data_IF_790222109916
#
_entry.id   IF_790222109916
#
_cell.length_a   1.000
_cell.length_b   1.000
_cell.length_c   1.000
_cell.angle_alpha   90.00
_cell.angle_beta   90.00
_cell.angle_gamma   90.00
#
_symmetry.space_group_name_H-M   'P 1'
#
loop_
_entity.id
_entity.type
_entity.pdbx_description
1 polymer ?
#
# COMPACT_ATOMS: atom_id res chain seq x y z
N UNK A 1 27.65 27.86 -4.58
CA UNK A 1 28.72 28.60 -4.26
C UNK A 1 29.25 27.16 -2.93
N UNK A 2 30.92 26.88 -3.51
CA UNK A 2 31.69 26.20 -3.14
C UNK A 2 32.15 26.73 -1.63
N UNK A 3 31.28 26.26 0.15
CA UNK A 3 32.50 26.13 0.96
C UNK A 3 33.14 25.32 1.40
N UNK A 4 33.80 25.90 1.69
CA UNK A 4 35.25 25.04 1.99
C UNK A 4 34.80 24.06 3.30
N UNK A 5 35.15 22.65 2.60
CA UNK A 5 34.09 21.73 3.69
C UNK A 5 35.72 21.29 5.36
N UNK A 6 36.38 22.13 4.59
CA UNK A 6 37.63 21.87 5.96
C UNK A 6 37.34 22.52 7.19
N UNK A 7 36.57 22.76 7.68
CA UNK A 7 36.46 23.72 8.85
C UNK A 7 35.13 23.25 9.51
N UNK A 8 34.22 22.74 9.28
CA UNK A 8 32.58 21.97 9.86
C UNK A 8 33.09 21.07 11.10
N UNK A 9 33.16 21.42 11.96
CA UNK A 9 33.20 20.53 13.74
C UNK A 9 32.35 20.72 14.53
N UNK A 10 31.47 20.12 15.66
CA UNK A 10 30.47 20.70 16.09
C UNK A 10 29.07 20.32 14.91
N UNK A 11 28.36 20.44 15.85
CA UNK A 11 26.65 20.60 15.80
C UNK A 11 26.25 20.39 14.48
N UNK A 12 26.78 21.58 13.53
CA UNK A 12 26.40 21.75 12.56
C UNK A 12 26.38 20.83 11.11
N UNK A 13 27.23 19.13 11.69
CA UNK A 13 27.75 18.63 10.57
C UNK A 13 26.17 17.52 9.97
N UNK A 14 25.01 17.76 11.01
CA UNK A 14 24.01 17.42 10.49
C UNK A 14 23.46 17.90 9.45
N UNK A 15 23.31 19.36 9.30
CA UNK A 15 23.12 19.95 8.09
C UNK A 15 24.01 20.11 6.87
N UNK A 16 24.82 20.04 7.47
CA UNK A 16 26.29 19.55 5.94
C UNK A 16 25.70 18.50 5.20
N UNK A 17 25.22 17.51 6.15
CA UNK A 17 25.30 16.09 5.55
C UNK A 17 23.71 15.64 4.55
N UNK A 18 22.80 16.79 5.03
CA UNK A 18 21.56 16.83 4.37
C UNK A 18 22.23 17.93 2.92
N UNK A 19 22.39 18.98 3.11
CA UNK A 19 22.98 19.54 2.10
C UNK A 19 24.26 18.78 0.90
N UNK A 20 24.83 17.60 0.96
CA UNK A 20 25.73 17.12 0.60
C UNK A 20 25.22 15.87 -0.83
N UNK A 21 23.64 15.91 -0.16
CA UNK A 21 23.02 15.21 -1.15
C UNK A 21 21.93 15.67 -2.67
N UNK A 22 22.62 17.15 -2.20
CA UNK A 22 22.53 18.18 -3.74
C UNK A 22 20.83 18.06 -4.35
N UNK A 23 20.24 17.94 -2.88
CA UNK A 23 18.41 18.30 -3.26
C UNK A 23 18.31 19.41 -2.66
N UNK A 24 17.72 20.58 -3.24
CA UNK A 24 17.73 21.85 -2.67
C UNK A 24 16.05 22.17 -2.88
N UNK A 25 15.79 23.21 -2.43
CA UNK A 25 14.19 23.71 -2.92
C UNK A 25 14.02 23.50 -4.35
N UNK A 26 14.55 24.28 -4.98
CA UNK A 26 13.58 24.30 -6.76
C UNK A 26 13.71 22.68 -7.06
N UNK A 27 14.64 21.55 -6.78
CA UNK A 27 14.74 20.13 -6.61
C UNK A 27 13.32 19.67 -5.79
N UNK A 28 13.31 20.39 -5.09
CA UNK A 28 11.96 19.59 -4.18
C UNK A 28 10.83 19.96 -4.78
N UNK A 29 10.86 21.32 -5.30
CA UNK A 29 9.31 21.96 -5.81
C UNK A 29 9.09 21.58 -7.28
N UNK A 30 10.02 20.71 -7.93
CA UNK A 30 10.24 19.96 -9.61
C UNK A 30 9.03 18.58 -9.22
N UNK A 31 8.56 18.24 -8.41
CA UNK A 31 7.82 17.26 -8.19
C UNK A 31 6.90 17.34 -8.16
N UNK A 32 5.23 17.05 -7.67
CA UNK A 32 4.20 16.31 -7.18
C UNK A 32 4.76 16.39 -5.19
N UNK A 33 4.31 17.27 -4.79
CA UNK A 33 4.22 17.60 -3.44
C UNK A 33 2.81 16.74 -2.49
N UNK A 34 3.44 16.21 -1.51
CA UNK A 34 2.50 15.45 -0.10
C UNK A 34 2.80 16.53 0.42
N UNK A 35 1.64 17.15 1.38
CA UNK A 35 1.59 17.84 2.33
C UNK A 35 0.43 17.76 3.57
N UNK A 36 1.04 17.37 4.92
CA UNK A 36 0.17 16.70 5.63
C UNK A 36 1.22 17.40 7.30
N UNK A 37 0.07 17.20 8.48
CA UNK A 37 1.38 17.73 9.86
C UNK A 37 1.62 16.65 9.95
N UNK A 38 2.92 16.65 10.64
CA UNK A 38 3.53 15.65 11.84
C UNK A 38 3.96 16.18 12.65
N UNK A 39 3.51 15.10 14.09
CA UNK A 39 3.78 15.81 15.26
C UNK A 39 5.57 15.49 15.68
N UNK A 40 6.30 16.73 15.95
CA UNK A 40 7.98 16.22 16.22
C UNK A 40 8.23 17.46 17.31
N UNK A 41 8.94 16.76 18.30
CA UNK A 41 9.73 17.94 19.00
C UNK A 41 10.68 18.62 18.49
N UNK A 42 10.20 19.95 18.15
CA UNK A 42 10.78 21.13 17.07
C UNK A 42 12.08 21.28 17.73
N UNK A 43 12.37 21.20 18.84
CA UNK A 43 13.34 22.01 19.60
C UNK A 43 15.04 20.98 19.75
N UNK A 44 13.90 19.38 19.82
CA UNK A 44 15.04 18.42 19.25
C UNK A 44 15.22 18.40 18.03
N UNK A 45 14.71 19.04 16.78
CA UNK A 45 14.91 18.81 15.68
C UNK A 45 15.90 19.62 15.49
N UNK A 46 16.07 20.90 15.56
CA UNK A 46 16.67 22.47 15.44
C UNK A 46 18.12 21.98 16.61
N UNK A 47 18.11 21.72 17.28
CA UNK A 47 19.59 20.95 17.75
C UNK A 47 19.66 19.48 17.73
N UNK A 48 19.58 18.61 16.84
CA UNK A 48 19.59 17.13 17.18
C UNK A 48 20.81 16.59 17.36
N UNK A 49 21.15 15.37 18.06
CA UNK A 49 22.10 15.24 18.42
C UNK A 49 23.12 14.37 17.80
N UNK A 50 22.58 14.16 16.10
CA UNK A 50 22.93 13.46 15.25
C UNK A 50 22.26 13.26 13.81
N UNK A 51 22.36 13.55 12.87
CA UNK A 51 22.09 13.19 11.37
C UNK A 51 20.78 12.20 11.35
N UNK A 52 21.20 11.51 12.34
CA UNK A 52 20.37 10.10 12.36
C UNK A 52 19.17 10.43 12.96
N UNK A 53 19.30 11.44 13.90
CA UNK A 53 17.71 12.04 14.47
C UNK A 53 16.97 12.44 13.38
N UNK A 54 17.48 13.34 12.88
CA UNK A 54 17.35 14.04 11.56
C UNK A 54 16.58 13.29 10.49
N UNK A 55 16.81 11.48 10.02
CA UNK A 55 16.38 10.54 9.14
C UNK A 55 15.44 9.93 9.94
N UNK A 56 15.37 9.79 11.18
CA UNK A 56 14.38 9.63 11.97
C UNK A 56 13.09 10.10 11.80
N UNK A 57 13.51 11.68 11.90
CA UNK A 57 11.94 12.25 11.80
C UNK A 57 11.78 12.28 10.37
N UNK A 58 12.63 12.05 8.90
CA UNK A 58 12.38 11.69 7.65
C UNK A 58 11.75 10.79 7.93
N UNK A 59 11.98 9.54 8.48
CA UNK A 59 11.25 8.25 8.20
C UNK A 59 9.94 7.80 9.01
N UNK A 60 9.63 9.11 10.10
CA UNK A 60 8.23 8.82 10.26
C UNK A 60 7.49 9.64 9.50
N UNK A 61 7.66 11.02 8.94
CA UNK A 61 7.23 11.83 7.75
C UNK A 61 6.32 11.02 6.56
N UNK A 62 8.16 9.85 6.01
CA UNK A 62 7.75 9.28 4.67
C UNK A 62 6.67 7.79 5.48
N UNK A 63 6.60 7.53 6.35
CA UNK A 63 5.67 6.45 6.68
C UNK A 63 4.35 6.60 6.83
N UNK A 64 4.09 8.04 6.81
CA UNK A 64 3.12 8.82 7.29
C UNK A 64 2.48 8.73 5.76
N UNK A 65 3.63 9.81 4.72
CA UNK A 65 3.13 10.02 3.77
C UNK A 65 2.60 8.54 2.86
N UNK A 66 2.92 7.54 3.78
CA UNK A 66 3.17 6.23 2.47
C UNK A 66 1.45 5.84 2.71
N UNK A 67 0.88 6.24 4.16
CA UNK A 67 -0.09 5.86 4.60
C UNK A 67 -1.44 6.28 3.63
N UNK A 68 -1.29 7.84 3.41
CA UNK A 68 -1.80 8.28 2.31
C UNK A 68 -1.64 7.93 0.68
N UNK A 69 -0.72 7.62 0.57
CA UNK A 69 -0.11 7.00 -0.90
C UNK A 69 -1.05 5.89 -1.07
N UNK A 70 -0.49 4.54 -0.07
CA UNK A 70 -1.77 3.57 -0.16
C UNK A 70 -3.05 3.62 -0.58
N UNK A 71 -3.89 5.05 0.15
CA UNK A 71 -5.33 4.95 -0.60
C UNK A 71 -5.31 6.15 -1.91
N UNK A 72 -3.98 6.72 -1.91
CA UNK A 72 -4.32 7.75 -3.70
C UNK A 72 -3.95 5.80 -4.64
N UNK A 73 -3.08 4.76 -4.17
CA UNK A 73 -3.02 3.44 -4.78
C UNK A 73 -4.05 3.37 -5.14
N UNK A 74 -5.34 2.93 -4.12
CA UNK A 74 -6.50 1.90 -3.78
C UNK A 74 -7.11 2.61 -4.69
N UNK A 75 -7.65 4.36 -4.57
CA UNK A 75 -8.76 5.12 -5.50
C UNK A 75 -8.32 5.29 -6.79
N UNK A 76 -6.72 5.65 -7.25
CA UNK A 76 -6.81 6.34 -8.60
C UNK A 76 -5.60 5.33 -9.69
N UNK A 77 -5.22 4.07 -8.94
CA UNK A 77 -3.85 3.78 -9.66
C UNK A 77 -4.67 2.18 -10.20
N UNK A 78 -4.74 2.34 -11.67
CA UNK A 78 -5.27 0.91 -12.23
C UNK A 78 -4.01 0.06 -11.82
N UNK A 79 -4.78 -1.05 -11.29
CA UNK A 79 -3.80 -2.39 -10.26
C UNK A 79 -3.26 -3.24 -11.64
N UNK A 80 -3.90 -3.24 -12.67
CA UNK A 80 -3.11 -3.81 -13.78
C UNK A 80 -2.11 -2.94 -14.61
N UNK A 81 -2.24 -1.81 -14.48
CA UNK A 81 -0.86 -0.84 -15.11
C UNK A 81 0.26 -0.76 -13.96
N UNK A 82 1.06 -1.05 -13.63
CA UNK A 82 2.09 -0.95 -12.52
C UNK A 82 3.06 0.34 -12.75
N UNK A 83 3.12 0.81 -14.35
CA UNK A 83 3.62 1.45 -14.61
C UNK A 83 2.96 3.52 -14.50
N UNK A 84 1.78 3.01 -14.08
CA UNK A 84 0.90 4.25 -13.25
C UNK A 84 1.13 4.89 -11.90
N UNK A 85 1.86 3.50 -11.28
CA UNK A 85 1.81 3.78 -9.74
C UNK A 85 2.77 4.74 -8.95
N UNK A 86 2.46 5.62 -8.04
CA UNK A 86 3.08 6.77 -7.59
C UNK A 86 4.65 5.91 -7.16
N UNK A 87 6.06 6.58 -7.36
CA UNK A 87 7.30 5.76 -6.26
C UNK A 87 6.77 5.92 -4.99
N UNK A 88 7.88 5.76 -3.91
CA UNK A 88 7.99 5.81 -2.75
C UNK A 88 8.22 7.14 -2.44
N UNK A 89 7.37 7.77 -1.25
CA UNK A 89 7.19 9.10 -0.96
C UNK A 89 8.45 9.70 -0.46
N UNK A 90 8.82 10.94 -1.10
CA UNK A 90 10.29 11.83 -0.75
C UNK A 90 11.21 10.74 -1.17
N UNK A 91 11.01 10.11 -2.24
CA UNK A 91 12.52 9.42 -2.70
C UNK A 91 12.64 10.17 -3.87
N UNK A 92 13.68 10.71 -4.10
CA UNK A 92 14.03 11.83 -5.19
C UNK A 92 15.02 11.19 -6.38
N UNK A 93 14.32 10.52 -7.64
CA UNK A 93 15.31 9.62 -8.55
C UNK A 93 16.95 10.31 -8.78
N UNK A 94 16.88 11.30 -9.13
CA UNK A 94 17.96 11.96 -9.63
C UNK A 94 19.70 12.01 -8.26
N UNK A 95 18.82 12.02 -7.39
CA UNK A 95 20.28 12.24 -6.14
C UNK A 95 19.90 10.78 -5.45
N UNK A 96 18.78 9.83 -5.63
CA UNK A 96 18.85 8.42 -4.68
C UNK A 96 18.28 8.60 -3.59
N UNK A 97 18.45 9.67 -3.16
CA UNK A 97 17.86 9.91 -1.85
C UNK A 97 16.66 10.61 -1.38
N UNK A 98 16.30 10.45 -0.10
CA UNK A 98 14.72 10.67 0.46
C UNK A 98 14.70 12.18 1.26
N UNK A 99 13.96 12.81 0.55
CA UNK A 99 14.30 14.03 1.34
C UNK A 99 12.31 14.88 1.53
N UNK A 100 12.50 15.40 2.57
CA UNK A 100 10.97 16.32 3.06
C UNK A 100 11.66 17.92 3.82
N UNK A 101 10.60 18.42 3.44
CA UNK A 101 10.37 19.85 3.95
C UNK A 101 9.71 20.04 5.36
N UNK A 102 10.84 20.44 6.35
CA UNK A 102 9.91 20.68 7.66
C UNK A 102 9.51 21.86 7.83
N UNK A 103 8.52 22.71 8.20
CA UNK A 103 7.96 24.18 8.29
C UNK A 103 6.86 23.97 9.40
N UNK A 104 7.37 24.63 10.33
CA UNK A 104 6.75 25.69 11.25
C UNK A 104 5.65 26.57 11.26
N UNK A 105 4.13 26.93 11.65
CA UNK A 105 3.86 28.08 11.59
C UNK A 105 4.12 28.83 12.39
N UNK A 106 4.56 28.47 13.74
CA UNK A 106 5.39 29.43 14.87
C UNK A 106 6.36 30.43 14.56
N UNK A 107 7.00 29.72 14.04
CA UNK A 107 8.55 30.59 13.62
C UNK A 107 8.40 31.08 12.56
N UNK A 108 7.76 30.63 11.54
CA UNK A 108 8.03 30.88 9.83
C UNK A 108 9.10 30.56 9.21
N UNK A 109 9.60 29.18 10.03
CA UNK A 109 10.54 28.78 9.50
C UNK A 109 10.52 27.23 8.95
N UNK A 110 11.58 27.11 8.01
CA UNK A 110 11.22 25.99 6.89
C UNK A 110 12.57 24.75 7.21
N UNK A 111 12.97 24.04 6.91
CA UNK A 111 14.49 22.98 6.85
C UNK A 111 14.44 21.99 6.25
N UNK A 112 15.03 21.85 4.82
CA UNK A 112 14.63 20.82 4.13
C UNK A 112 16.18 19.45 4.66
N UNK A 113 15.28 18.57 5.05
CA UNK A 113 16.18 17.43 5.61
C UNK A 113 16.45 16.36 4.20
N UNK A 114 17.57 15.64 3.94
CA UNK A 114 17.64 14.65 3.06
C UNK A 114 18.62 13.53 3.32
N UNK A 115 18.57 12.49 2.85
CA UNK A 115 19.39 11.15 3.01
C UNK A 115 18.89 10.05 2.89
N UNK A 116 19.42 9.02 3.32
CA UNK A 116 19.33 7.90 2.79
C UNK A 116 18.31 7.27 3.79
N UNK A 117 16.48 7.12 3.18
CA UNK A 117 15.89 6.74 4.28
C UNK A 117 15.20 5.49 3.66
N UNK A 118 15.19 5.33 2.43
CA UNK A 118 14.78 3.93 1.16
C UNK A 118 15.85 3.69 0.88
N UNK A 119 16.72 2.22 0.96
CA UNK A 119 17.50 2.17 0.45
C UNK A 119 17.84 1.30 -1.09
N UNK A 120 16.50 1.25 -1.43
CA UNK A 120 16.40 1.04 -2.85
C UNK A 120 15.28 1.21 -3.29
N UNK A 121 14.69 2.48 -4.81
CA UNK A 121 13.59 2.42 -5.39
C UNK A 121 13.72 2.17 -6.94
N UNK A 122 13.79 1.12 -7.53
CA UNK A 122 13.90 0.63 -8.63
C UNK A 122 12.35 0.78 -9.48
N UNK A 123 11.58 1.98 -9.82
CA UNK A 123 10.41 2.22 -10.63
C UNK A 123 10.55 2.55 -11.76
N UNK A 124 10.72 1.91 -12.97
CA UNK A 124 10.38 2.71 -14.55
C UNK A 124 8.77 2.54 -14.84
N UNK A 125 8.28 3.76 -15.01
CA UNK A 125 7.04 4.05 -15.09
C UNK A 125 6.71 5.62 -15.28
N UNK A 126 5.73 5.92 -15.82
CA UNK A 126 5.13 7.45 -16.50
C UNK A 126 4.47 7.75 -15.00
N UNK A 127 4.52 7.52 -14.10
CA UNK A 127 3.27 8.04 -12.89
C UNK A 127 1.72 7.86 -13.10
N UNK A 128 1.37 8.85 -12.09
CA UNK A 128 -0.05 8.96 -11.51
C UNK A 128 -0.23 10.26 -12.15
N UNK A 129 -1.21 10.37 -13.04
CA UNK A 129 -1.32 11.71 -13.60
C UNK A 129 -2.33 12.03 -12.97
N UNK A 130 -3.30 12.92 -12.14
CA UNK A 130 -4.08 13.44 -11.35
C UNK A 130 -4.40 15.28 -11.36
N UNK A 131 -5.81 15.42 -12.18
CA UNK A 131 -6.06 16.27 -12.69
C UNK A 131 -6.18 17.57 -11.62
N UNK A 132 -6.22 17.56 -10.41
CA UNK A 132 -6.63 18.31 -9.02
C UNK A 132 -5.70 18.01 -7.64
N UNK A 133 -6.01 18.35 -6.93
CA UNK A 133 -5.43 18.15 -5.67
C UNK A 133 -6.17 16.99 -4.83
N UNK A 134 -5.53 16.10 -4.86
CA UNK A 134 -6.44 14.45 -4.13
C UNK A 134 -6.31 15.17 -2.71
N UNK A 135 -7.23 15.15 -2.18
CA UNK A 135 -7.37 15.32 -0.54
C UNK A 135 -7.60 14.27 0.33
N UNK A 136 -6.84 13.15 0.67
CA UNK A 136 -7.00 11.89 0.80
C UNK A 136 -7.42 12.24 2.55
N UNK A 137 -8.67 11.51 2.85
CA UNK A 137 -8.89 11.63 4.71
C UNK A 137 -8.02 10.10 4.99
N UNK A 138 -6.82 10.03 5.68
CA UNK A 138 -6.62 8.73 5.97
C UNK A 138 -7.29 7.89 7.43
N UNK A 139 -7.26 6.82 7.00
CA UNK A 139 -8.21 5.91 7.81
C UNK A 139 -8.51 6.49 9.47
N UNK A 140 -9.69 6.17 9.76
CA UNK A 140 -9.50 6.12 11.40
C UNK A 140 -9.00 5.47 12.28
N UNK A 141 -9.08 5.85 13.76
CA UNK A 141 -8.25 5.27 14.54
C UNK A 141 -9.12 3.26 15.41
N UNK A 142 -9.94 3.92 15.17
CA UNK A 142 -10.98 2.00 15.61
C UNK A 142 -10.04 1.10 14.74
N UNK A 143 -10.64 -0.15 16.05
CA UNK A 143 -10.24 -1.26 15.21
C UNK A 143 -10.57 -1.76 13.84
N UNK A 144 -11.64 -1.70 13.26
CA UNK A 144 -11.30 -1.65 12.04
C UNK A 144 -10.65 -1.09 11.19
N UNK A 145 -10.50 0.39 11.15
CA UNK A 145 -9.52 0.94 11.09
C UNK A 145 -7.90 0.61 11.24
N UNK A 146 -7.42 -0.17 12.26
CA UNK A 146 -6.54 -0.50 12.26
C UNK A 146 -5.98 -1.60 11.22
N UNK A 147 -6.93 -2.67 11.33
CA UNK A 147 -7.04 -3.56 10.08
C UNK A 147 -7.15 -3.30 8.67
N UNK A 148 -7.70 -2.26 8.41
CA UNK A 148 -7.87 -1.60 7.28
C UNK A 148 -6.44 -0.88 6.57
N UNK A 149 -5.71 -0.13 7.82
CA UNK A 149 -4.43 0.10 7.35
C UNK A 149 -3.29 -0.62 6.82
N UNK A 150 -3.09 -2.05 7.96
CA UNK A 150 -3.11 -2.86 7.67
C UNK A 150 -3.17 -3.88 5.96
N UNK A 151 -4.41 -3.82 5.83
CA UNK A 151 -4.49 -4.59 4.47
C UNK A 151 -4.65 -3.69 2.99
N UNK A 152 -4.55 -2.28 3.39
CA UNK A 152 -3.96 -1.10 2.57
C UNK A 152 -2.24 -1.43 1.50
N UNK A 153 -1.55 -1.42 3.15
CA UNK A 153 0.16 -1.67 2.90
C UNK A 153 -0.47 -3.30 2.42
N UNK A 154 -0.78 -4.41 3.10
CA UNK A 154 -0.59 -5.56 1.72
C UNK A 154 -0.85 -5.38 0.36
N UNK A 155 -2.32 -4.50 0.36
CA UNK A 155 -2.97 -4.46 -0.93
C UNK A 155 -1.92 -3.55 -2.04
N UNK A 156 -1.06 -2.66 -1.60
CA UNK A 156 -0.61 -1.70 -2.21
C UNK A 156 0.89 -2.65 -2.89
N UNK A 157 1.60 -3.68 -1.78
CA UNK A 157 2.39 -4.31 -2.01
C UNK A 157 2.32 -5.46 -3.27
N UNK A 158 0.99 -5.42 -3.33
CA UNK A 158 0.70 -6.72 -3.72
C UNK A 158 0.72 -6.32 -5.27
N UNK A 159 0.43 -4.74 -5.28
CA UNK A 159 0.16 -4.11 -6.81
C UNK A 159 1.74 -3.88 -7.43
N UNK A 160 2.15 -3.76 -6.55
CA UNK A 160 3.93 -3.52 -6.47
C UNK A 160 5.01 -5.00 -7.01
N UNK A 161 4.12 -5.77 -6.77
CA UNK A 161 5.07 -7.36 -6.91
C UNK A 161 5.55 -7.22 -8.48
N UNK A 162 6.60 -7.75 -8.35
CA UNK A 162 7.93 -7.54 -9.62
C UNK A 162 7.64 -8.97 -10.18
N UNK A 163 6.71 -9.86 -9.74
CA UNK A 163 6.10 -10.84 -10.81
C UNK A 163 4.37 -11.08 -10.57
N UNK A 164 3.90 -11.83 -11.57
CA UNK A 164 2.63 -12.27 -11.95
C UNK A 164 2.18 -13.51 -10.28
N UNK A 165 3.09 -14.23 -10.35
CA UNK A 165 3.24 -14.96 -9.28
C UNK A 165 3.27 -14.37 -7.98
N UNK A 166 4.27 -13.61 -7.83
CA UNK A 166 4.15 -13.09 -6.43
C UNK A 166 2.98 -11.96 -6.27
N UNK A 167 2.10 -11.32 -6.93
CA UNK A 167 1.13 -10.84 -7.22
C UNK A 167 0.30 -11.53 -6.38
N UNK A 168 -0.32 -12.51 -7.09
CA UNK A 168 -1.09 -13.51 -7.03
C UNK A 168 -0.72 -13.95 -5.04
N UNK A 169 0.13 -14.70 -5.29
CA UNK A 169 0.45 -14.81 -3.75
C UNK A 169 -0.14 -13.97 -2.74
N UNK A 170 0.59 -12.64 -2.54
CA UNK A 170 0.35 -11.45 -1.89
C UNK A 170 -1.09 -11.08 -1.72
N UNK A 171 -1.90 -11.20 -3.34
CA UNK A 171 -3.51 -11.01 -3.21
C UNK A 171 -4.33 -12.19 -2.26
N UNK A 172 -3.82 -13.25 -2.61
CA UNK A 172 -4.37 -14.47 -2.07
C UNK A 172 -3.93 -14.55 -0.54
N UNK A 173 -3.18 -13.89 0.44
CA UNK A 173 -2.53 -13.80 1.26
C UNK A 173 -3.69 -12.68 1.74
N UNK A 174 -3.87 -11.65 1.09
CA UNK A 174 -4.54 -10.53 1.63
C UNK A 174 -6.17 -10.44 2.01
N UNK A 175 -6.65 -11.91 1.28
CA UNK A 175 -7.57 -12.19 0.86
C UNK A 175 -8.03 -12.86 2.40
N UNK A 176 -6.91 -13.91 2.77
CA UNK A 176 -7.08 -14.10 3.88
C UNK A 176 -6.98 -13.56 5.49
N UNK A 177 -6.12 -11.96 4.83
CA UNK A 177 -6.17 -11.55 6.26
C UNK A 177 -7.12 -10.76 6.24
N UNK A 178 -7.97 -10.07 5.33
CA UNK A 178 -8.77 -9.43 5.78
C UNK A 178 -10.07 -10.06 5.86
N UNK A 179 -10.45 -11.42 5.69
CA UNK A 179 -11.49 -12.00 6.23
C UNK A 179 -11.19 -12.57 7.55
N UNK A 180 -10.12 -12.50 8.02
CA UNK A 180 -9.42 -12.95 9.90
C UNK A 180 -8.49 -12.82 9.58
N UNK A 181 -8.27 -11.35 10.34
CA UNK A 181 -7.04 -10.85 10.86
C UNK A 181 -6.24 -11.09 12.31
N UNK A 182 -7.10 -11.81 12.75
CA UNK A 182 -6.86 -12.18 14.54
C UNK A 182 -6.35 -13.40 14.00
N UNK A 183 -6.50 -14.76 13.72
CA UNK A 183 -6.93 -16.15 13.34
C UNK A 183 -7.19 -16.62 12.12
N UNK A 184 -6.17 -17.54 11.91
CA UNK A 184 -6.13 -18.59 11.01
C UNK A 184 -7.37 -19.26 10.49
N UNK A 185 -8.09 -19.28 9.56
CA UNK A 185 -9.46 -19.18 9.06
C UNK A 185 -9.34 -20.20 8.18
N UNK A 186 -9.75 -21.72 7.56
CA UNK A 186 -10.08 -22.15 6.58
C UNK A 186 -10.72 -21.74 5.05
N UNK A 187 -10.49 -21.74 4.41
CA UNK A 187 -10.36 -21.08 2.75
C UNK A 187 -12.08 -21.34 2.73
N UNK A 188 -12.96 -22.34 3.04
CA UNK A 188 -14.09 -22.08 3.04
C UNK A 188 -15.27 -21.14 3.99
N UNK A 189 -14.17 -21.32 4.64
CA UNK A 189 -15.04 -20.09 5.74
C UNK A 189 -14.66 -18.17 5.08
N UNK A 190 -13.28 -18.37 4.55
CA UNK A 190 -12.58 -17.03 4.43
C UNK A 190 -13.16 -16.65 2.85
N UNK A 191 -13.99 -17.36 1.91
CA UNK A 191 -14.60 -17.30 0.95
C UNK A 191 -15.91 -16.55 1.02
N UNK A 192 -16.58 -17.01 1.88
CA UNK A 192 -17.76 -16.45 1.93
C UNK A 192 -17.73 -15.40 2.86
N UNK A 193 -16.90 -15.06 3.39
CA UNK A 193 -16.64 -13.52 4.54
C UNK A 193 -16.21 -12.72 3.38
N UNK A 194 -15.81 -13.20 2.10
CA UNK A 194 -15.34 -11.95 0.92
C UNK A 194 -16.64 -11.91 -0.02
N UNK A 195 -17.21 -13.01 -0.02
CA UNK A 195 -18.11 -12.92 -1.13
C UNK A 195 -19.04 -12.21 -0.56
N UNK A 196 -19.80 -12.02 0.62
CA UNK A 196 -20.89 -11.18 0.90
C UNK A 196 -20.36 -9.91 0.88
N UNK A 197 -19.32 -9.08 1.01
CA UNK A 197 -18.70 -7.82 0.32
C UNK A 197 -19.26 -7.45 -0.98
N UNK A 198 -18.91 -8.63 -1.87
CA UNK A 198 -18.68 -8.21 -3.24
C UNK A 198 -19.87 -8.77 -4.10
N UNK A 199 -20.50 -9.92 -3.46
CA UNK A 199 -21.72 -9.77 -4.42
C UNK A 199 -22.67 -8.62 -4.44
N UNK A 200 -23.71 -8.88 -5.36
CA UNK A 200 -24.91 -8.30 -5.40
C UNK A 200 -26.24 -8.85 -5.08
N UNK A 201 -26.15 -10.44 -5.31
CA UNK A 201 -27.28 -11.36 -4.84
C UNK A 201 -26.63 -12.62 -4.87
N UNK A 202 -27.53 -13.28 -4.30
CA UNK A 202 -27.18 -14.63 -4.40
C UNK A 202 -26.93 -15.57 -5.62
N UNK A 203 -26.97 -15.40 -6.41
CA UNK A 203 -26.47 -16.07 -7.86
C UNK A 203 -25.12 -15.67 -7.97
N UNK A 204 -24.30 -14.49 -8.02
CA UNK A 204 -23.75 -13.71 -8.39
C UNK A 204 -22.88 -14.49 -6.78
N UNK A 205 -22.69 -14.15 -5.59
CA UNK A 205 -22.64 -15.03 -4.43
C UNK A 205 -21.90 -16.42 -4.33
N UNK A 206 -22.85 -17.33 -5.44
CA UNK A 206 -22.04 -18.80 -5.61
C UNK A 206 -21.69 -18.43 -6.71
N UNK A 207 -21.27 -17.51 -7.57
CA UNK A 207 -20.11 -17.33 -8.92
C UNK A 207 -18.87 -17.54 -8.16
N UNK A 208 -19.34 -16.10 -7.20
CA UNK A 208 -17.75 -15.81 -6.49
C UNK A 208 -17.40 -17.20 -5.99
N UNK A 209 -18.02 -17.75 -5.13
CA UNK A 209 -17.68 -18.68 -4.31
C UNK A 209 -17.36 -20.26 -5.50
N UNK A 210 -18.00 -20.30 -6.42
CA UNK A 210 -16.99 -21.16 -7.58
C UNK A 210 -16.16 -20.59 -8.40
N UNK A 211 -15.71 -19.49 -8.48
CA UNK A 211 -14.73 -19.14 -8.71
C UNK A 211 -13.52 -18.96 -7.66
N UNK A 212 -13.54 -19.08 -6.28
CA UNK A 212 -12.62 -19.43 -5.53
C UNK A 212 -12.22 -21.15 -5.44
N UNK A 213 -13.51 -21.89 -5.86
CA UNK A 213 -12.87 -23.25 -6.64
C UNK A 213 -11.60 -23.22 -7.34
N UNK A 214 -11.98 -22.29 -8.97
CA UNK A 214 -11.05 -22.40 -9.17
C UNK A 214 -9.42 -22.07 -8.47
N UNK A 215 -9.49 -20.94 -7.92
CA UNK A 215 -8.52 -20.37 -7.22
C UNK A 215 -7.82 -21.42 -6.32
N UNK A 216 -8.26 -22.13 -5.39
CA UNK A 216 -7.96 -22.91 -3.90
C UNK A 216 -8.38 -23.92 -4.22
N UNK A 217 -8.83 -24.63 -5.09
CA UNK A 217 -9.54 -26.21 -5.14
C UNK A 217 -9.64 -27.00 -6.31
N UNK A 218 -9.56 -28.07 -6.18
CA UNK A 218 -9.24 -28.87 -7.64
C UNK A 218 -11.14 -28.96 -8.10
N UNK A 219 -11.05 -28.75 -9.15
CA UNK A 219 -12.72 -28.77 -10.20
C UNK A 219 -12.60 -29.81 -10.97
N UNK A 220 -13.48 -30.55 -10.45
CA UNK A 220 -13.71 -32.31 -11.42
C UNK A 220 -13.40 -32.30 -12.60
N UNK A 221 -12.34 -32.54 -13.15
CA UNK A 221 -11.59 -33.60 -14.44
C UNK A 221 -12.04 -32.86 -15.91
N UNK A 222 -11.36 -32.22 -16.59
CA UNK A 222 -10.97 -32.63 -17.93
C UNK A 222 -10.27 -31.03 -18.01
N UNK A 223 -8.46 -31.31 -18.46
CA UNK A 223 -7.83 -30.40 -18.84
C UNK A 223 -7.51 -29.37 -18.01
N UNK A 224 -5.53 -29.44 -17.27
CA UNK A 224 -5.69 -28.59 -16.68
C UNK A 224 -4.57 -28.58 -15.83
N UNK A 225 -3.69 -28.17 -14.78
CA UNK A 225 -2.85 -28.94 -13.95
C UNK A 225 -3.74 -28.88 -12.62
N UNK A 226 -3.57 -30.43 -12.63
CA UNK A 226 -4.42 -31.16 -11.34
C UNK A 226 -5.30 -30.64 -9.67
N UNK A 227 -4.80 -29.34 -9.80
CA UNK A 227 -4.95 -28.94 -8.61
C UNK A 227 -5.48 -27.66 -8.24
N UNK A 228 -5.98 -26.45 -8.07
CA UNK A 228 -6.27 -24.96 -8.08
C UNK A 228 -4.67 -24.67 -8.13
N UNK A 229 -5.26 -23.30 -8.54
CA UNK A 229 -3.69 -22.33 -8.84
C UNK A 229 -3.24 -22.04 -7.37
N UNK A 230 -3.89 -21.97 -6.21
CA UNK A 230 -2.94 -21.61 -4.66
C UNK A 230 -2.19 -22.78 -4.56
N UNK A 231 -2.62 -24.16 -4.93
CA UNK A 231 -2.08 -25.18 -4.86
C UNK A 231 -0.81 -25.39 -5.62
N UNK A 232 -0.85 -25.67 -7.14
CA UNK A 232 -0.22 -25.24 -7.91
C UNK A 232 1.07 -24.58 -7.79
N UNK A 233 0.93 -23.21 -7.27
CA UNK A 233 1.89 -21.97 -6.75
C UNK A 233 2.48 -22.56 -5.66
N UNK A 234 1.75 -22.30 -4.48
CA UNK A 234 2.45 -22.72 -2.83
C UNK A 234 2.97 -24.01 -2.84
N UNK A 235 2.54 -25.16 -3.27
CA UNK A 235 2.81 -26.86 -3.14
C UNK A 235 3.34 -27.02 -3.69
N UNK A 236 3.51 -26.48 -5.23
CA UNK A 236 4.30 -27.78 -6.58
C UNK A 236 5.39 -26.38 -6.94
N UNK A 237 5.30 -25.41 -5.87
CA UNK A 237 6.01 -24.21 -6.57
C UNK A 237 6.54 -23.27 -8.22
N UNK A 238 4.95 -23.69 -9.11
CA UNK A 238 4.62 -23.16 -10.23
C UNK A 238 4.57 -21.89 -10.48
N UNK A 239 4.70 -21.38 -11.82
CA UNK A 239 4.27 -20.00 -11.51
C UNK A 239 3.04 -19.79 -12.74
N UNK A 240 2.63 -18.67 -12.27
CA UNK A 240 1.18 -18.73 -12.93
C UNK A 240 1.14 -18.27 -13.74
N UNK A 241 1.94 -17.62 -14.78
CA UNK A 241 2.49 -17.71 -15.88
C UNK A 241 2.66 -18.89 -17.18
N UNK A 242 2.57 -20.07 -16.10
CA UNK A 242 2.60 -21.35 -16.89
C UNK A 242 1.60 -22.08 -16.52
N UNK A 243 0.50 -21.64 -15.62
CA UNK A 243 -0.07 -21.84 -15.77
C UNK A 243 -1.68 -22.26 -16.20
N UNK A 244 -1.95 -21.04 -16.89
CA UNK A 244 -2.74 -20.09 -17.55
C UNK A 244 -2.68 -19.14 -18.59
N UNK A 245 -3.65 -18.91 -19.83
CA UNK A 245 -2.84 -17.81 -20.20
C UNK A 245 -3.17 -16.25 -20.19
N UNK A 246 -2.50 -15.25 -21.09
CA UNK A 246 -2.28 -14.36 -20.55
C UNK A 246 -3.91 -12.97 -20.25
N UNK A 247 -4.49 -13.44 -21.12
CA UNK A 247 -6.07 -12.91 -21.29
C UNK A 247 -6.55 -13.60 -20.10
N UNK A 248 -6.27 -14.75 -19.65
CA UNK A 248 -7.19 -15.09 -18.61
C UNK A 248 -6.51 -14.87 -16.91
N UNK A 249 -5.24 -14.65 -17.10
CA UNK A 249 -4.58 -14.25 -16.16
C UNK A 249 -5.29 -12.87 -16.07
N UNK A 250 -5.87 -12.09 -16.42
CA UNK A 250 -6.12 -11.08 -16.78
C UNK A 250 -7.14 -10.76 -16.20
N UNK A 251 -8.13 -11.42 -16.55
CA UNK A 251 -9.64 -11.77 -15.85
C UNK A 251 -9.75 -12.24 -14.50
N UNK A 252 -8.57 -12.71 -13.87
CA UNK A 252 -8.01 -13.66 -12.46
C UNK A 252 -7.74 -12.56 -11.60
N UNK A 253 -6.80 -11.50 -12.56
CA UNK A 253 -6.47 -10.58 -11.20
C UNK A 253 -7.30 -9.65 -11.48
N UNK A 254 -8.06 -9.17 -12.02
CA UNK A 254 -9.59 -8.07 -11.91
C UNK A 254 -10.55 -8.44 -11.27
N UNK A 255 -10.69 -10.28 -10.66
CA UNK A 255 -11.54 -10.31 -9.85
C UNK A 255 -10.71 -10.72 -8.78
N UNK A 256 -9.36 -10.75 -8.07
CA UNK A 256 -8.81 -11.15 -6.90
C UNK A 256 -8.34 -9.59 -6.29
N UNK A 257 -8.71 -8.33 -7.69
CA UNK A 257 -8.39 -6.97 -7.09
C UNK A 257 -9.98 -6.76 -6.26
N UNK A 258 -11.00 -7.17 -7.03
CA UNK A 258 -12.38 -6.84 -6.36
C UNK A 258 -12.53 -7.18 -5.32
N UNK A 259 -12.14 -8.73 -5.39
CA UNK A 259 -11.85 -9.74 -3.57
C UNK A 259 -11.41 -9.15 -2.74
N UNK A 260 -10.32 -7.74 -2.78
CA UNK A 260 -9.68 -7.38 -1.80
C UNK A 260 -10.37 -5.71 -1.57
N UNK A 261 -10.02 -4.95 -2.91
CA UNK A 261 -10.43 -3.57 -2.99
C UNK A 261 -12.11 -3.10 -2.17
N UNK A 262 -13.05 -3.86 -2.99
CA UNK A 262 -14.35 -3.85 -2.43
C UNK A 262 -14.62 -3.85 -0.69
N UNK A 263 -13.96 -5.27 0.00
CA UNK A 263 -13.53 -5.30 1.32
C UNK A 263 -13.29 -4.20 2.17
N UNK A 264 -11.48 -3.81 1.16
CA UNK A 264 -11.05 -2.95 2.32
C UNK A 264 -11.58 -1.27 2.18
N UNK A 265 -12.93 -1.21 0.83
CA UNK A 265 -13.36 -0.11 1.02
C UNK A 265 -14.46 -0.06 2.36
N UNK A 266 -14.99 -1.16 2.23
CA UNK A 266 -16.47 -1.22 3.07
C UNK A 266 -15.46 -1.29 4.99
N UNK A 267 -14.28 -1.56 4.93
CA UNK A 267 -13.68 -1.64 6.29
C UNK A 267 -12.95 -0.26 6.43
N UNK A 268 -12.89 0.56 5.58
CA UNK A 268 -12.52 2.26 5.59
C UNK A 268 -13.73 3.19 5.72
N UNK A 269 -14.94 2.44 5.44
CA UNK A 269 -16.35 3.09 6.04
C UNK A 269 -16.85 3.01 7.19
N UNK A 270 -16.26 1.44 7.81
CA UNK A 270 -16.39 1.40 9.25
C UNK A 270 -15.38 1.72 9.79
N UNK A 271 -14.24 2.69 9.42
CA UNK A 271 -12.82 2.95 10.37
C UNK A 271 -12.63 2.85 11.34
N UNK A 272 -13.62 3.85 12.20
CA UNK A 272 -13.82 4.14 13.35
C UNK A 272 -14.73 3.15 14.51
N UNK A 273 -15.14 1.84 14.27
CA UNK A 273 -15.88 0.90 14.62
C UNK A 273 -14.99 -0.09 15.04
N UNK A 274 -15.31 -1.19 15.58
CA UNK A 274 -14.80 -2.63 16.05
C UNK A 274 -15.15 -3.82 15.05
N UNK A 275 -14.43 -4.63 15.43
CA UNK A 275 -14.50 -5.99 14.58
C UNK A 275 -16.16 -6.30 14.76
N UNK A 276 -16.67 -6.30 15.70
CA UNK A 276 -17.83 -6.71 15.30
C UNK A 276 -18.86 -6.47 14.45
N UNK A 277 -18.71 -4.82 14.52
CA UNK A 277 -20.03 -4.14 13.32
C UNK A 277 -19.37 -4.36 12.32
N UNK A 278 -18.14 -4.99 12.00
CA UNK A 278 -17.98 -5.61 10.66
C UNK A 278 -18.54 -7.00 10.30
N UNK A 279 -18.32 -8.20 11.28
CA UNK A 279 -19.26 -9.10 11.44
C UNK A 279 -20.62 -8.67 11.48
N UNK A 280 -21.62 -8.06 11.88
CA UNK A 280 -22.74 -7.18 11.97
C UNK A 280 -22.84 -7.03 10.37
N UNK A 281 -22.42 -5.87 9.54
CA UNK A 281 -21.97 -5.56 8.12
C UNK A 281 -22.11 -6.85 7.26
N UNK A 282 -21.32 -7.53 7.79
CA UNK A 282 -21.63 -9.06 7.08
C UNK A 282 -22.46 -9.85 6.96
N UNK A 283 -23.43 -9.88 8.19
CA UNK A 283 -24.68 -10.50 8.64
C UNK A 283 -26.04 -9.68 7.35
N UNK A 284 -25.42 -8.41 7.67
CA UNK A 284 -26.87 -7.58 7.28
C UNK A 284 -26.86 -7.92 5.67
N UNK A 285 -25.05 -7.86 4.84
CA UNK A 285 -25.03 -7.62 3.73
C UNK A 285 -25.93 -9.34 3.26
N UNK A 286 -25.37 -10.23 4.03
CA UNK A 286 -25.74 -11.63 3.35
C UNK A 286 -27.32 -11.80 3.74
N UNK A 287 -28.32 -11.06 4.41
CA UNK A 287 -29.58 -10.90 3.93
C UNK A 287 -29.81 -10.06 2.88
N UNK A 288 -29.38 -9.14 2.80
CA UNK A 288 -29.53 -8.07 1.28
C UNK A 288 -28.99 -9.01 0.34
N UNK A 289 -28.17 -9.54 0.22
CA UNK A 289 -28.26 -10.26 -0.86
C UNK A 289 -29.03 -11.30 -1.32
N UNK A 290 -29.54 -11.88 -0.33
CA UNK A 290 -30.96 -13.35 -0.19
C UNK A 290 -30.55 -14.71 0.48
N UNK A 291 -29.47 -14.49 1.22
CA UNK A 291 -29.22 -15.85 1.64
C UNK A 291 -29.01 -16.18 3.14
#
# INVERSE_FOLDING_TARGET
MSKDLSSISGDDLHWVKSGVTGIDRDELFSGVLIAFIVELDWETFLLPPSHESHLECLQKASAKAEQAMDLVRLNYCNPMVVQTFPNVSGFHKESGFTAGLFYTLSDNESYLIAGEVVPSALVRGLGLELDQFACVELVQGGQVGMIARHALRLYSGALTASTETLKFIQLMNLIEYIASPFEYRKMVEVKKRIARHVAKDADDYNDILEDFKLLTSKPGSAAGPNNGLRHNIIHMGQNIEDLIGPEERAKMFRRLISYTAIPINDMIRLSAEDWEALENYRADRKNEIGL
#
